data_IF_480584319882
#
_entry.id   IF_480584319882
#
_cell.length_a   1.000
_cell.length_b   1.000
_cell.length_c   1.000
_cell.angle_alpha   90.00
_cell.angle_beta   90.00
_cell.angle_gamma   90.00
#
_symmetry.space_group_name_H-M   'P 1'
#
loop_
_entity.id
_entity.type
_entity.pdbx_description
1 polymer ?
#
# COMPACT_ATOMS: atom_id res chain seq x y z
N UNK A 1 -2.34 -5.94 -10.96
CA UNK A 1 -3.55 -4.94 -11.59
C UNK A 1 -3.36 -4.07 -12.38
N UNK A 2 -2.91 -3.19 -12.06
CA UNK A 2 -1.87 -1.66 -13.25
C UNK A 2 -1.40 -2.49 -14.76
N UNK A 3 -0.61 -3.55 -14.58
CA UNK A 3 -0.31 -4.12 -15.51
C UNK A 3 -1.13 -4.95 -16.30
N UNK A 4 -1.98 -5.24 -15.85
CA UNK A 4 -3.18 -6.04 -16.37
C UNK A 4 -4.40 -4.95 -17.28
N UNK A 5 -4.68 -4.39 -15.94
CA UNK A 5 -5.26 -3.28 -17.43
C UNK A 5 -4.94 -2.25 -18.34
N UNK A 6 -3.25 -2.60 -18.73
CA UNK A 6 -2.41 -1.46 -19.34
C UNK A 6 -1.27 -2.45 -20.35
N UNK A 7 -2.07 -3.45 -20.70
CA UNK A 7 -1.28 -4.51 -21.21
C UNK A 7 -2.35 -4.18 -22.82
N UNK A 8 -1.18 -4.75 -23.53
CA UNK A 8 -1.85 -4.97 -24.98
C UNK A 8 -2.98 -5.69 -24.82
N UNK A 9 -3.95 -5.70 -25.89
CA UNK A 9 -5.39 -6.09 -26.19
C UNK A 9 -5.15 -7.80 -26.40
N UNK A 10 -4.21 -8.41 -27.03
CA UNK A 10 -3.57 -9.84 -27.22
C UNK A 10 -3.22 -10.72 -26.44
N UNK A 11 -2.62 -9.87 -25.00
CA UNK A 11 -2.32 -10.49 -23.33
C UNK A 11 -3.42 -10.10 -23.34
N UNK A 12 -4.18 -9.16 -22.99
CA UNK A 12 -5.53 -8.70 -22.12
C UNK A 12 -6.61 -9.56 -22.07
N UNK A 13 -6.38 -10.24 -23.43
CA UNK A 13 -7.63 -11.74 -23.51
C UNK A 13 -7.40 -12.74 -23.27
N UNK A 14 -6.10 -13.24 -22.99
CA UNK A 14 -5.79 -14.10 -22.42
C UNK A 14 -5.72 -14.32 -20.88
N UNK A 15 -5.76 -13.09 -19.53
CA UNK A 15 -5.48 -13.25 -18.64
C UNK A 15 -7.08 -13.96 -17.80
N UNK A 16 -6.59 -14.62 -17.23
CA UNK A 16 -7.92 -15.52 -16.81
C UNK A 16 -8.41 -14.91 -15.86
N UNK A 17 -7.04 -14.64 -14.44
CA UNK A 17 -7.11 -13.72 -13.20
C UNK A 17 -6.43 -12.79 -12.96
N UNK A 18 -6.47 -11.97 -11.67
CA UNK A 18 -5.59 -11.30 -11.42
C UNK A 18 -5.45 -11.07 -10.10
N UNK A 19 -4.62 -11.65 -9.06
CA UNK A 19 -4.42 -11.82 -7.80
C UNK A 19 -3.82 -10.41 -7.40
N UNK A 20 -4.85 -9.76 -6.78
CA UNK A 20 -3.85 -8.61 -6.00
C UNK A 20 -3.73 -9.08 -4.33
N UNK A 21 -2.80 -9.13 -3.76
CA UNK A 21 -2.48 -9.34 -2.09
C UNK A 21 -1.80 -8.32 -1.87
N UNK A 22 -2.90 -7.85 -0.67
CA UNK A 22 -2.49 -6.43 -0.30
C UNK A 22 -2.17 -5.36 -1.04
N UNK A 23 -2.28 -5.17 -2.32
CA UNK A 23 -2.18 -4.26 -3.35
C UNK A 23 -2.75 -2.94 -2.89
N UNK A 24 -2.70 -1.24 -3.20
CA UNK A 24 -3.10 -0.70 -3.26
C UNK A 24 -4.34 -0.21 -4.22
N UNK A 25 -5.47 0.71 -3.71
CA UNK A 25 -5.82 0.93 -4.47
C UNK A 25 -5.40 1.79 -6.04
N UNK A 26 -6.90 2.35 -6.88
CA UNK A 26 -6.13 3.29 -7.32
C UNK A 26 -6.72 4.66 -7.80
N UNK A 27 -6.27 6.12 -8.01
CA UNK A 27 -6.86 7.46 -8.09
C UNK A 27 -8.15 6.80 -8.83
N UNK A 28 -9.36 8.08 -8.84
CA UNK A 28 -10.31 7.34 -9.83
C UNK A 28 -10.64 7.48 -11.03
N UNK A 29 -9.49 8.23 -11.43
CA UNK A 29 -9.35 8.32 -13.06
C UNK A 29 -9.14 7.40 -13.77
N UNK A 30 -8.08 6.66 -12.92
CA UNK A 30 -7.91 4.78 -13.20
C UNK A 30 -9.08 4.25 -13.63
N UNK A 31 -9.76 4.00 -12.16
CA UNK A 31 -10.77 3.27 -12.05
C UNK A 31 -12.07 3.50 -13.45
N UNK A 32 -12.06 4.61 -13.85
CA UNK A 32 -13.22 5.01 -14.63
C UNK A 32 -12.51 4.69 -16.07
N UNK A 33 -11.45 4.22 -16.20
CA UNK A 33 -11.12 3.86 -17.22
C UNK A 33 -11.54 2.71 -18.07
N UNK A 34 -11.83 2.52 -19.64
CA UNK A 34 -12.29 1.80 -19.87
C UNK A 34 -11.19 -0.26 -19.74
N UNK A 35 -10.32 0.13 -19.86
CA UNK A 35 -8.77 -0.69 -19.30
C UNK A 35 -9.57 -1.49 -18.27
N UNK A 36 -9.68 -0.74 -17.10
CA UNK A 36 -9.72 -1.30 -15.72
C UNK A 36 -11.03 -1.89 -15.94
N UNK A 37 -12.15 -1.32 -16.53
CA UNK A 37 -13.52 -1.93 -16.25
C UNK A 37 -13.53 -3.47 -16.92
N UNK A 38 -12.61 -3.89 -17.93
CA UNK A 38 -12.67 -4.82 -18.37
C UNK A 38 -11.76 -5.71 -17.68
N UNK A 39 -10.82 -5.54 -17.00
CA UNK A 39 -9.88 -6.08 -16.08
C UNK A 39 -10.72 -6.88 -14.35
N UNK A 40 -11.68 -5.45 -14.19
CA UNK A 40 -12.79 -5.51 -12.48
C UNK A 40 -12.84 -6.72 -12.40
N UNK A 41 -13.65 -7.90 -13.05
CA UNK A 41 -14.27 -8.96 -13.40
C UNK A 41 -13.53 -10.18 -12.54
N UNK A 42 -11.67 -9.89 -13.57
CA UNK A 42 -11.15 -10.59 -13.22
C UNK A 42 -9.54 -10.83 -11.80
N UNK A 43 -10.28 -9.91 -11.24
CA UNK A 43 -9.63 -9.08 -9.68
C UNK A 43 -9.77 -10.15 -8.99
N UNK A 44 -9.26 -11.04 -8.36
CA UNK A 44 -9.23 -11.29 -6.81
C UNK A 44 -8.20 -10.62 -6.01
N UNK A 45 -8.99 -10.22 -4.93
CA UNK A 45 -7.98 -9.23 -3.73
C UNK A 45 -8.44 -9.48 -2.84
N UNK A 46 -7.17 -10.17 -2.11
CA UNK A 46 -6.97 -10.29 -0.84
C UNK A 46 -5.93 -9.50 0.25
N UNK A 47 -7.06 -9.13 1.39
CA UNK A 47 -6.26 -7.85 2.45
C UNK A 47 -5.83 -8.64 4.07
N UNK A 48 -4.85 -8.41 4.57
CA UNK A 48 -4.87 -9.34 5.76
C UNK A 48 -5.72 -7.84 6.69
N UNK A 49 -5.84 -8.41 8.11
CA UNK A 49 -7.42 -8.58 8.99
C UNK A 49 -6.43 -6.60 9.23
N UNK A 50 -5.50 -6.15 9.12
CA UNK A 50 -5.02 -5.02 9.32
C UNK A 50 -4.42 -4.34 8.68
N UNK A 51 -5.32 -4.37 7.72
CA UNK A 51 -3.90 -3.87 5.80
C UNK A 51 -4.14 -2.12 6.18
N UNK A 52 -2.85 -1.79 5.76
CA UNK A 52 -3.12 -0.60 5.88
C UNK A 52 -2.50 -0.28 4.04
N UNK A 53 -1.63 -0.70 3.29
CA UNK A 53 -1.08 -0.56 2.35
C UNK A 53 -2.31 -1.06 1.14
N UNK A 54 -2.80 -1.97 1.30
CA UNK A 54 -4.57 -2.15 0.55
C UNK A 54 -5.34 -2.17 0.52
N UNK A 55 -5.94 -0.94 1.57
CA UNK A 55 -6.63 -0.22 1.36
C UNK A 55 -6.69 1.78 0.90
N UNK A 56 -5.42 1.70 0.71
CA UNK A 56 -5.03 3.23 0.56
C UNK A 56 -5.38 3.32 -1.41
N UNK A 57 -5.84 4.72 -1.27
CA UNK A 57 -6.93 4.85 -2.83
C UNK A 57 -8.48 4.59 -2.64
N UNK A 58 -8.63 4.60 -4.03
CA UNK A 58 -10.17 3.89 -4.04
C UNK A 58 -9.98 2.71 -4.80
N UNK A 59 -11.15 1.67 -4.31
CA UNK A 59 -11.56 0.15 -4.73
C UNK A 59 -12.65 0.09 -5.33
N UNK A 60 -12.79 -0.43 -6.23
CA UNK A 60 -14.11 -0.78 -7.41
C UNK A 60 -13.89 -2.69 -6.79
N UNK A 61 -12.88 -3.23 -6.95
CA UNK A 61 -13.18 -4.83 -6.97
C UNK A 61 -13.24 -5.04 -5.35
N UNK A 62 -13.82 -6.06 -5.53
CA UNK A 62 -14.30 -6.79 -3.93
C UNK A 62 -13.03 -7.83 -3.29
N UNK A 63 -13.05 -7.96 -2.25
CA UNK A 63 -11.59 -8.36 -1.35
C UNK A 63 -12.18 -9.32 -0.27
N UNK A 64 -11.03 -9.95 0.06
CA UNK A 64 -11.57 -10.97 0.78
C UNK A 64 -10.43 -10.77 1.87
N UNK A 65 -10.60 -10.92 3.71
CA UNK A 65 -10.08 -10.47 4.53
C UNK A 65 -9.00 -12.09 5.09
N UNK A 66 -7.76 -11.80 5.43
CA UNK A 66 -7.16 -13.13 5.57
C UNK A 66 -6.71 -12.49 7.15
N UNK A 67 -6.50 -13.77 8.09
CA UNK A 67 -5.57 -13.53 9.05
C UNK A 67 -4.36 -13.47 8.55
N UNK A 68 -3.82 -12.89 9.93
CA UNK A 68 -2.44 -12.45 9.86
C UNK A 68 -1.50 -13.06 10.98
N UNK A 69 -0.53 -13.81 11.00
CA UNK A 69 0.20 -13.62 12.67
C UNK A 69 1.18 -12.71 13.05
N UNK A 70 1.17 -11.72 12.13
CA UNK A 70 2.09 -10.67 12.00
C UNK A 70 0.91 -9.53 12.34
N UNK A 71 2.03 -8.26 12.81
CA UNK A 71 0.71 -7.04 13.25
C UNK A 71 1.52 -5.95 12.03
N UNK A 72 0.60 -4.50 12.11
CA UNK A 72 0.85 -3.93 11.42
C UNK A 72 1.22 -4.17 10.11
N UNK A 73 2.01 -2.69 9.68
CA UNK A 73 2.36 -2.94 8.04
C UNK A 73 3.19 -4.07 7.88
N UNK A 74 3.66 -4.90 8.76
CA UNK A 74 4.45 -6.25 8.64
C UNK A 74 3.44 -7.14 8.15
N UNK A 75 1.96 -6.81 8.27
CA UNK A 75 0.86 -8.06 7.89
C UNK A 75 1.15 -8.03 5.72
N UNK A 76 1.54 -6.63 5.68
CA UNK A 76 1.81 -6.56 3.94
C UNK A 76 2.67 -8.04 3.20
N UNK A 77 3.53 -8.56 4.24
CA UNK A 77 4.26 -9.69 3.66
C UNK A 77 3.36 -10.72 4.08
N UNK A 78 2.70 -11.55 2.75
CA UNK A 78 1.78 -12.94 2.30
C UNK A 78 2.30 -14.53 3.64
N UNK A 79 3.93 -14.45 3.65
CA UNK A 79 4.22 -15.36 4.26
C UNK A 79 3.91 -15.37 5.79
N UNK A 80 2.85 -14.26 6.27
CA UNK A 80 2.17 -13.80 7.87
C UNK A 80 0.81 -14.82 7.75
N UNK A 81 0.35 -14.71 6.54
CA UNK A 81 -1.03 -14.79 6.47
C UNK A 81 -1.45 -16.49 6.90
N UNK A 82 -2.24 -16.61 7.31
CA UNK A 82 -2.62 -17.98 7.94
C UNK A 82 -3.54 -19.01 7.20
N UNK A 83 -3.50 -20.03 7.23
CA UNK A 83 -3.35 -21.27 6.30
C UNK A 83 -4.50 -21.83 7.12
N UNK A 84 -5.56 -22.19 6.31
CA UNK A 84 -6.47 -23.51 6.82
C UNK A 84 -7.09 -25.02 5.98
N UNK A 85 -6.50 -25.43 5.94
CA UNK A 85 -6.52 -26.19 5.07
C UNK A 85 -5.32 -25.89 3.34
N UNK A 86 -6.90 -26.04 2.29
CA UNK A 86 -5.90 -25.77 1.53
C UNK A 86 -5.96 -24.21 1.14
N UNK A 87 -6.85 -23.44 1.79
CA UNK A 87 -7.12 -21.89 1.57
C UNK A 87 -6.62 -21.03 2.95
N UNK A 88 -6.84 -19.75 2.64
CA UNK A 88 -6.76 -18.84 3.48
C UNK A 88 -7.34 -18.64 4.62
N UNK A 89 -7.33 -18.73 6.02
CA UNK A 89 -8.10 -18.55 7.07
C UNK A 89 -8.89 -16.80 6.85
N UNK A 90 -9.92 -16.75 6.62
CA UNK A 90 -10.49 -15.86 6.65
C UNK A 90 -11.38 -15.21 7.63
N UNK A 91 -11.64 -13.59 7.54
CA UNK A 91 -12.29 -12.92 8.50
C UNK A 91 -13.31 -12.07 7.83
N UNK A 92 -14.38 -11.83 8.66
CA UNK A 92 -15.74 -10.95 7.76
C UNK A 92 -15.20 -9.69 7.73
N UNK A 93 -14.73 -9.34 8.65
CA UNK A 93 -14.35 -7.68 8.68
C UNK A 93 -12.86 -7.55 9.19
N UNK A 94 -12.30 -6.09 8.20
CA UNK A 94 -10.91 -5.98 9.02
C UNK A 94 -10.85 -5.24 10.72
N UNK A 95 -9.64 -5.24 11.22
CA UNK A 95 -9.95 -4.30 12.32
C UNK A 95 -10.52 -2.96 12.62
N UNK A 96 -11.04 -2.76 13.50
CA UNK A 96 -11.21 -0.97 14.09
C UNK A 96 -10.39 -0.43 14.04
N UNK A 97 -9.28 -0.30 14.40
CA UNK A 97 -7.96 0.47 14.40
C UNK A 97 -7.75 0.26 12.63
N UNK A 98 -7.65 -0.41 12.00
CA UNK A 98 -7.11 -0.33 10.23
C UNK A 98 -8.32 0.38 9.62
N UNK A 99 -9.59 0.49 10.01
CA UNK A 99 -10.81 1.27 9.69
C UNK A 99 -10.40 2.86 9.70
N UNK A 100 -10.95 2.72 11.55
CA UNK A 100 -10.06 4.22 11.38
C UNK A 100 -8.54 4.96 11.00
N UNK A 101 -8.37 3.96 10.78
CA UNK A 101 -6.25 4.78 10.08
C UNK A 101 -6.41 4.90 8.84
N UNK A 102 -7.25 3.90 7.85
CA UNK A 102 -7.48 3.83 7.03
C UNK A 102 -8.27 5.05 6.05
N UNK A 103 -9.26 5.17 6.70
CA UNK A 103 -10.59 6.39 6.57
C UNK A 103 -9.34 7.69 6.87
N UNK A 104 -8.54 7.92 7.91
CA UNK A 104 -7.89 9.26 7.88
C UNK A 104 -6.73 9.50 6.61
N UNK A 105 -6.12 7.93 6.66
CA UNK A 105 -4.89 8.18 5.49
C UNK A 105 -5.78 8.96 3.97
N UNK A 106 -6.33 7.53 3.82
CA UNK A 106 -7.53 7.96 2.67
C UNK A 106 -7.96 9.55 2.45
N UNK A 107 -8.51 10.18 3.61
CA UNK A 107 -8.23 11.58 3.23
C UNK A 107 -7.86 12.70 3.22
N UNK A 108 -6.43 12.80 4.03
CA UNK A 108 -5.40 13.16 3.65
C UNK A 108 -4.50 12.95 2.38
N UNK A 109 -4.90 11.95 2.39
CA UNK A 109 -4.17 11.56 0.13
C UNK A 109 -4.68 12.56 -0.37
N UNK A 110 -6.37 12.49 -0.34
CA UNK A 110 -7.31 13.10 -1.58
C UNK A 110 -7.13 14.55 -0.88
N UNK A 111 -6.88 14.90 0.04
CA UNK A 111 -6.28 16.56 0.18
C UNK A 111 -5.09 17.27 -0.77
N UNK A 112 -3.93 15.82 -0.35
CA UNK A 112 -3.03 16.92 -1.25
C UNK A 112 -3.29 16.82 -3.13
N UNK A 113 -2.63 17.55 -3.00
CA UNK A 113 -2.35 18.22 -5.09
C UNK A 113 -1.68 16.77 -5.54
N UNK A 114 -1.47 16.96 -7.25
CA UNK A 114 -0.33 15.62 -7.58
C UNK A 114 0.58 15.93 -7.22
N UNK A 115 1.37 17.18 -6.93
CA UNK A 115 2.82 17.36 -6.89
C UNK A 115 2.94 17.23 -5.67
N UNK A 116 1.88 17.67 -4.97
CA UNK A 116 2.34 16.95 -3.06
C UNK A 116 2.55 15.76 -2.66
N UNK A 117 1.74 14.83 -3.69
CA UNK A 117 1.79 13.76 -3.28
C UNK A 117 2.89 12.84 -4.45
N UNK A 118 3.56 13.51 -5.09
CA UNK A 118 4.78 12.96 -5.92
C UNK A 118 5.94 13.34 -5.10
N UNK A 119 5.97 14.71 -4.30
CA UNK A 119 7.09 14.73 -3.71
C UNK A 119 7.42 14.26 -2.48
N UNK A 120 6.27 13.59 -1.65
CA UNK A 120 5.71 13.14 -0.91
C UNK A 120 6.79 11.40 -1.07
N UNK A 121 5.84 11.07 -2.03
CA UNK A 121 6.81 9.51 -2.56
C UNK A 121 8.21 9.63 -2.61
N UNK A 122 8.47 10.68 -3.50
CA UNK A 122 9.92 10.86 -3.94
C UNK A 122 10.85 11.04 -2.22
N UNK A 123 10.14 11.53 -1.19
CA UNK A 123 10.65 12.56 0.07
C UNK A 123 10.85 10.81 0.65
N UNK A 124 9.90 9.99 0.70
CA UNK A 124 9.98 8.35 1.03
C UNK A 124 10.80 7.95 0.78
N UNK A 125 10.76 7.88 -0.48
CA UNK A 125 12.09 6.79 -1.29
C UNK A 125 13.32 7.16 -1.03
N UNK A 126 13.51 8.43 -0.81
CA UNK A 126 15.06 9.40 -0.59
C UNK A 126 15.36 8.52 1.42
N UNK A 127 14.14 8.28 1.96
CA UNK A 127 14.54 8.16 3.24
C UNK A 127 14.93 6.58 3.69
N UNK A 128 14.39 5.77 2.66
CA UNK A 128 14.81 4.25 2.24
C UNK A 128 15.95 3.89 1.69
N UNK A 129 17.18 3.64 2.26
CA UNK A 129 18.22 3.66 1.66
C UNK A 129 18.37 2.31 0.77
N UNK A 130 17.66 2.15 -0.58
CA UNK A 130 17.64 0.79 -1.46
C UNK A 130 18.32 -0.04 -1.69
N UNK A 131 20.04 0.93 -1.71
CA UNK A 131 21.22 0.38 -2.04
C UNK A 131 21.59 -0.66 -1.06
N UNK A 132 21.09 -0.58 -0.12
CA UNK A 132 21.51 -1.28 1.11
C UNK A 132 20.54 -2.37 1.72
N UNK A 133 19.23 -2.22 1.34
CA UNK A 133 18.16 -3.03 1.88
C UNK A 133 17.14 -3.56 0.44
N UNK A 134 17.79 -4.80 0.05
CA UNK A 134 16.89 -5.25 -1.47
C UNK A 134 16.08 -6.33 -0.74
N UNK A 135 15.36 -6.47 0.33
CA UNK A 135 14.22 -6.97 0.75
C UNK A 135 13.27 -6.39 2.08
N UNK A 136 12.17 -6.71 1.62
CA UNK A 136 11.33 -6.04 3.04
C UNK A 136 11.68 -7.25 4.04
N UNK A 137 11.99 -8.44 3.91
CA UNK A 137 12.45 -9.13 4.80
C UNK A 137 13.82 -8.70 5.73
N UNK A 138 14.95 -8.09 5.09
CA UNK A 138 16.04 -7.17 5.23
C UNK A 138 15.67 -6.24 6.24
N UNK A 139 14.76 -5.25 5.93
CA UNK A 139 14.22 -4.24 6.07
C UNK A 139 13.40 -4.50 7.94
N UNK A 140 12.41 -5.72 7.68
CA UNK A 140 12.32 -5.91 9.01
C UNK A 140 13.18 -7.00 9.56
N UNK A 141 14.47 -7.98 9.32
CA UNK A 141 15.04 -8.31 10.25
C UNK A 141 15.99 -6.87 10.99
N UNK A 142 16.74 -5.76 10.02
CA UNK A 142 17.38 -4.67 10.98
C UNK A 142 16.74 -3.54 11.01
N UNK A 143 14.95 -3.57 11.22
CA UNK A 143 14.59 -2.59 11.87
C UNK A 143 15.25 -1.95 12.71
N UNK A 144 15.50 -2.41 13.96
CA UNK A 144 15.93 -1.77 15.14
C UNK A 144 17.14 -1.31 14.49
N UNK A 145 18.24 -1.90 13.90
CA UNK A 145 19.71 -1.29 13.49
C UNK A 145 19.40 -0.19 12.26
N UNK A 146 18.42 -0.64 11.50
CA UNK A 146 17.95 0.58 9.92
C UNK A 146 17.45 1.60 10.96
N UNK A 147 16.52 1.70 12.12
CA UNK A 147 16.49 3.28 12.30
C UNK A 147 17.31 4.19 12.58
N UNK A 148 18.11 4.21 13.14
CA UNK A 148 19.38 5.80 13.17
C UNK A 148 19.94 5.76 11.35
N UNK A 149 19.96 4.68 10.55
CA UNK A 149 20.19 5.38 9.41
C UNK A 149 19.07 6.18 8.35
N UNK A 150 17.75 5.60 8.98
CA UNK A 150 16.41 6.26 8.20
C UNK A 150 16.50 7.75 9.12
N UNK A 151 17.04 8.03 10.42
CA UNK A 151 16.82 8.91 11.10
C UNK A 151 18.24 9.57 10.49
N UNK A 152 19.29 9.31 10.36
CA UNK A 152 20.43 10.22 9.28
C UNK A 152 20.14 10.35 7.92
N UNK A 153 18.85 9.84 7.42
CA UNK A 153 18.61 9.84 6.24
C UNK A 153 17.68 10.96 6.14
N UNK A 154 16.90 10.86 6.98
CA UNK A 154 15.91 12.65 7.38
C UNK A 154 16.66 13.59 7.65
N UNK A 155 17.93 12.99 8.80
CA UNK A 155 18.69 14.31 8.43
C UNK A 155 19.66 14.95 7.55
N UNK A 156 19.44 14.06 6.42
CA UNK A 156 20.05 14.42 5.12
C UNK A 156 19.36 14.93 3.95
N UNK A 157 18.18 14.78 4.23
CA UNK A 157 16.89 16.00 3.18
C UNK A 157 17.52 17.14 3.45
N UNK A 158 17.25 18.15 2.02
CA UNK A 158 17.03 19.40 2.53
C UNK A 158 16.03 20.14 3.29
N UNK A 159 15.93 21.26 3.59
CA UNK A 159 15.62 22.19 4.52
C UNK A 159 14.08 22.08 4.12
N UNK A 160 13.51 21.86 2.67
CA UNK A 160 12.54 21.91 2.15
C UNK A 160 11.81 20.33 2.54
N UNK A 161 12.59 20.06 1.88
CA UNK A 161 11.47 18.30 2.28
C UNK A 161 11.75 18.26 3.76
N UNK A 162 12.14 18.43 4.63
CA UNK A 162 11.76 18.33 6.14
C UNK A 162 10.83 19.16 6.43
N UNK A 163 10.86 20.94 6.36
CA UNK A 163 9.79 21.15 6.22
C UNK A 163 8.35 20.58 5.87
N UNK A 164 8.29 20.61 4.22
CA UNK A 164 7.37 19.51 4.17
C UNK A 164 6.66 18.29 4.39
N UNK A 165 7.61 17.75 4.60
CA UNK A 165 7.17 16.28 5.55
C UNK A 165 7.11 16.89 6.54
N UNK A 166 7.26 17.32 7.75
CA UNK A 166 6.62 17.79 9.08
C UNK A 166 5.43 18.61 9.01
N UNK A 167 5.40 19.10 8.08
CA UNK A 167 4.08 19.44 7.02
C UNK A 167 3.20 18.51 7.41
N UNK A 168 3.08 17.89 6.55
CA UNK A 168 2.04 16.42 6.19
C UNK A 168 1.90 16.03 7.43
N UNK A 169 3.26 15.50 7.88
CA UNK A 169 2.56 15.17 9.51
C UNK A 169 1.91 15.46 10.42
N UNK A 170 2.13 16.69 10.38
CA UNK A 170 1.32 17.57 11.26
C UNK A 170 -0.25 17.50 10.82
N UNK A 171 -0.62 17.44 9.51
CA UNK A 171 -1.63 17.89 9.29
C UNK A 171 -2.59 16.20 9.27
N UNK A 172 -1.81 14.99 9.09
CA UNK A 172 -2.19 13.81 9.35
C UNK A 172 -3.11 14.02 10.69
N UNK A 173 -1.78 14.22 11.95
CA UNK A 173 -2.04 14.17 13.00
C UNK A 173 -3.15 14.82 14.01
N UNK A 174 -3.66 15.96 12.47
CA UNK A 174 -4.90 16.71 12.80
C UNK A 174 -5.83 16.74 12.75
N UNK A 175 -6.06 15.09 12.53
CA UNK A 175 -7.41 14.71 11.62
C UNK A 175 -7.65 13.72 13.11
#
# INVERSE_FOLDING_TARGET
VYAAANCRPDVSARLARVFSHDGPGFLEQALQSEAFRQVLPKIEKTLPQSSMIGMLLEHQENYKIVKSSSISIWQHNPFSWEINGDDFSYRSELTGDARYLNATLNQWIRAMSAEERAQLVDTIYGLIDLDNIATFAQLRAEWQTSFPEIFRSFSGLSPQNKAFLLQMLKELASM
#
